data_IF_889224346694
#
_entry.id   IF_889224346694
#
_cell.length_a   1.000
_cell.length_b   1.000
_cell.length_c   1.000
_cell.angle_alpha   90.00
_cell.angle_beta   90.00
_cell.angle_gamma   90.00
#
_symmetry.space_group_name_H-M   'P 1'
#
loop_
_entity.id
_entity.type
_entity.pdbx_description
1 polymer ?
#
# COMPACT_ATOMS: atom_id res chain seq x y z
N UNK A 1 -71.69 -46.18 -20.35
CA UNK A 1 -70.41 -47.87 -19.41
C UNK A 1 -69.10 -47.33 -19.97
N UNK A 2 -68.36 -46.73 -18.75
CA UNK A 2 -68.31 -46.97 -17.79
C UNK A 2 -66.84 -48.15 -17.51
N UNK A 3 -66.14 -47.50 -16.81
CA UNK A 3 -64.67 -48.61 -16.15
C UNK A 3 -63.42 -48.17 -17.30
N UNK A 4 -62.66 -48.29 -16.04
CA UNK A 4 -61.80 -48.46 -15.41
C UNK A 4 -60.61 -48.29 -15.13
N UNK A 5 -59.95 -47.24 -14.06
CA UNK A 5 -58.20 -47.87 -13.71
C UNK A 5 -58.41 -48.47 -12.12
N UNK A 6 -57.28 -49.23 -12.10
CA UNK A 6 -56.98 -49.44 -11.01
C UNK A 6 -55.49 -48.69 -10.33
N UNK A 7 -55.36 -48.45 -8.89
CA UNK A 7 -55.02 -47.30 -8.31
C UNK A 7 -53.51 -47.59 -7.00
N UNK A 8 -53.79 -46.24 -6.51
CA UNK A 8 -52.52 -46.40 -5.35
C UNK A 8 -51.25 -46.74 -4.78
N UNK A 9 -50.59 -46.02 -4.20
CA UNK A 9 -50.73 -45.69 -2.78
C UNK A 9 -49.48 -44.31 -3.11
N UNK A 10 -49.31 -43.17 -1.53
CA UNK A 10 -50.23 -42.64 -0.28
C UNK A 10 -49.29 -41.54 0.11
N UNK A 11 -49.55 -40.99 0.86
CA UNK A 11 -50.70 -40.33 1.41
C UNK A 11 -50.81 -39.05 1.90
N UNK A 12 -51.53 -38.27 2.46
CA UNK A 12 -50.83 -36.55 2.85
C UNK A 12 -51.40 -36.46 4.45
N UNK A 13 -50.38 -35.05 4.34
CA UNK A 13 -49.97 -34.66 6.35
C UNK A 13 -51.47 -34.16 6.04
N UNK A 14 -52.42 -34.20 7.05
CA UNK A 14 -53.17 -32.98 7.28
C UNK A 14 -53.45 -32.63 8.75
N UNK A 15 -53.05 -31.87 9.43
CA UNK A 15 -53.22 -30.92 10.32
C UNK A 15 -54.04 -31.19 11.97
N UNK A 16 -53.45 -30.87 13.15
CA UNK A 16 -54.16 -30.85 14.26
C UNK A 16 -53.61 -29.43 14.73
N UNK A 17 -54.97 -28.52 15.56
CA UNK A 17 -55.16 -27.23 15.75
C UNK A 17 -55.13 -27.13 17.78
N UNK A 18 -54.66 -26.19 17.74
CA UNK A 18 -55.12 -25.33 18.68
C UNK A 18 -54.84 -25.26 19.97
N UNK A 19 -54.23 -24.23 21.17
CA UNK A 19 -54.10 -23.38 21.73
C UNK A 19 -53.70 -22.82 22.62
N UNK A 20 -53.46 -21.77 23.05
CA UNK A 20 -53.32 -21.02 24.57
C UNK A 20 -51.96 -20.25 24.25
N UNK A 21 -51.38 -19.21 25.29
CA UNK A 21 -52.04 -18.19 25.02
C UNK A 21 -50.85 -16.84 25.11
N UNK A 22 -50.99 -15.89 24.71
CA UNK A 22 -49.85 -14.41 24.91
C UNK A 22 -49.16 -13.99 25.96
N UNK A 23 -48.43 -13.66 25.89
CA UNK A 23 -47.86 -12.46 26.75
C UNK A 23 -47.16 -11.58 26.14
N UNK A 24 -47.19 -10.41 25.07
CA UNK A 24 -46.37 -9.76 24.33
C UNK A 24 -45.44 -9.01 25.08
N UNK A 25 -44.31 -8.42 24.46
CA UNK A 25 -43.57 -7.26 24.31
C UNK A 25 -42.86 -6.45 23.36
N UNK A 26 -43.25 -5.22 22.82
CA UNK A 26 -43.15 -5.13 21.53
C UNK A 26 -41.57 -4.69 21.83
N UNK A 27 -41.15 -4.38 20.05
CA UNK A 27 -39.68 -4.56 19.96
C UNK A 27 -39.45 -2.87 20.21
N UNK A 28 -38.26 -2.52 20.77
CA UNK A 28 -37.66 -1.66 20.81
C UNK A 28 -37.53 -0.31 19.94
N UNK A 29 -38.01 0.72 20.72
CA UNK A 29 -37.91 1.88 19.34
C UNK A 29 -36.28 2.27 18.81
N UNK A 30 -36.10 2.61 17.25
CA UNK A 30 -34.77 3.12 16.90
C UNK A 30 -34.33 4.23 17.73
N UNK A 31 -32.78 4.55 17.60
CA UNK A 31 -32.35 5.27 18.04
C UNK A 31 -32.94 6.28 17.84
N UNK A 32 -32.47 8.04 18.70
CA UNK A 32 -32.85 9.02 18.21
C UNK A 32 -31.97 10.19 17.09
N UNK A 33 -32.30 10.59 16.06
CA UNK A 33 -32.07 11.11 14.97
C UNK A 33 -31.18 12.19 15.61
N UNK A 34 -30.18 12.48 16.07
CA UNK A 34 -29.67 14.20 16.63
C UNK A 34 -29.20 14.88 15.47
N UNK A 35 -30.31 16.08 14.68
CA UNK A 35 -30.03 16.80 13.84
C UNK A 35 -29.35 17.92 14.58
N UNK A 36 -28.24 17.81 14.32
CA UNK A 36 -27.45 19.18 14.86
C UNK A 36 -27.42 20.12 13.72
N UNK A 37 -28.52 21.06 13.86
CA UNK A 37 -28.64 22.46 12.61
C UNK A 37 -27.30 22.93 12.97
N UNK A 38 -26.85 23.27 11.25
CA UNK A 38 -25.65 23.81 11.10
C UNK A 38 -26.41 25.58 11.60
N UNK A 39 -25.73 26.25 12.02
CA UNK A 39 -26.11 28.02 12.17
C UNK A 39 -25.62 28.52 10.89
N UNK A 40 -26.52 28.66 10.03
CA UNK A 40 -26.35 29.81 9.00
C UNK A 40 -26.49 30.94 9.50
N UNK A 41 -25.81 31.72 9.71
CA UNK A 41 -26.48 33.84 9.59
C UNK A 41 -24.55 34.28 9.19
N UNK A 42 -24.74 35.04 8.45
CA UNK A 42 -25.02 35.81 8.05
C UNK A 42 -24.62 36.01 6.94
N UNK A 43 -25.77 36.80 5.48
CA UNK A 43 -25.36 37.03 4.45
C UNK A 43 -25.40 38.81 4.51
N UNK A 44 -24.43 39.42 3.73
CA UNK A 44 -24.82 40.75 2.94
C UNK A 44 -23.20 41.00 3.19
N UNK A 45 -22.65 41.61 1.54
CA UNK A 45 -23.62 42.13 0.69
C UNK A 45 -22.67 42.02 -0.95
N UNK A 46 -23.41 42.08 -1.94
CA UNK A 46 -22.43 41.93 -3.26
C UNK A 46 -22.19 43.21 -3.23
N UNK A 47 -21.15 43.75 -3.97
CA UNK A 47 -20.49 45.36 -4.35
C UNK A 47 -19.22 44.77 -5.24
N UNK A 48 -19.82 45.07 -6.69
CA UNK A 48 -18.78 44.84 -7.63
C UNK A 48 -17.45 46.09 -6.62
N UNK A 49 -16.02 45.31 -7.34
CA UNK A 49 -15.06 46.59 -6.94
C UNK A 49 -13.88 45.40 -7.30
N UNK A 50 -12.86 46.31 -7.60
CA UNK A 50 -11.76 45.45 -8.65
C UNK A 50 -10.84 45.75 -7.25
N UNK A 51 -9.52 45.00 -7.26
CA UNK A 51 -7.94 45.50 -6.51
C UNK A 51 -7.75 44.20 -5.42
N UNK A 52 -6.62 44.10 -5.63
CA UNK A 52 -5.17 42.89 -5.13
C UNK A 52 -5.41 42.47 -3.62
N UNK A 53 -5.97 40.81 -3.70
CA UNK A 53 -5.34 40.23 -2.64
C UNK A 53 -4.33 39.27 -3.17
N UNK A 54 -3.29 39.32 -2.57
CA UNK A 54 -2.26 38.30 -2.70
C UNK A 54 -2.41 37.28 -2.18
N UNK A 55 -2.98 36.91 -0.79
CA UNK A 55 -3.08 36.23 -0.18
C UNK A 55 -3.72 34.82 -0.53
N UNK A 56 -4.93 34.76 -2.00
CA UNK A 56 -5.57 33.97 -2.43
C UNK A 56 -4.89 33.05 -3.27
N UNK A 57 -3.76 33.89 -3.91
CA UNK A 57 -2.88 33.23 -4.97
C UNK A 57 -2.13 32.09 -4.16
N UNK A 58 -1.14 32.35 -2.64
CA UNK A 58 -0.49 31.56 -2.51
C UNK A 58 -0.97 30.17 -1.93
N UNK A 59 -1.90 29.89 -1.73
CA UNK A 59 -3.04 28.77 -1.71
C UNK A 59 -3.32 27.54 -2.65
N UNK A 60 -3.60 28.03 -3.83
CA UNK A 60 -3.57 27.99 -5.33
C UNK A 60 -2.30 27.44 -6.32
N UNK A 61 -0.89 27.73 -5.58
CA UNK A 61 0.01 28.08 -6.38
C UNK A 61 1.50 26.51 -5.55
N UNK A 62 0.91 25.73 -5.27
CA UNK A 62 1.42 25.07 -4.25
C UNK A 62 1.84 23.41 -4.71
N UNK A 63 0.77 22.70 -5.06
CA UNK A 63 0.83 21.54 -5.11
C UNK A 63 -0.03 21.64 -7.10
N UNK A 64 1.14 21.00 -7.91
CA UNK A 64 0.98 20.62 -9.04
C UNK A 64 0.50 18.95 -9.13
N UNK A 65 -0.69 19.02 -9.63
CA UNK A 65 -1.30 17.80 -9.69
C UNK A 65 -0.50 16.79 -10.12
N UNK A 66 0.06 15.84 -9.08
CA UNK A 66 1.39 14.29 -9.02
C UNK A 66 1.06 13.49 -10.33
N UNK A 67 0.92 12.46 -11.19
CA UNK A 67 0.89 11.88 -12.32
C UNK A 67 0.07 10.62 -11.47
N UNK A 68 -1.06 9.78 -12.01
CA UNK A 68 -1.30 9.31 -11.21
C UNK A 68 -0.39 7.81 -10.49
N UNK A 69 0.76 7.60 -11.23
CA UNK A 69 1.26 6.89 -10.46
C UNK A 69 2.96 8.01 -10.88
N UNK A 70 4.05 7.58 -9.61
CA UNK A 70 5.17 8.26 -9.41
C UNK A 70 6.04 7.32 -8.65
N UNK A 71 6.23 6.23 -9.43
CA UNK A 71 6.95 4.78 -9.11
C UNK A 71 8.63 5.23 -9.16
N UNK A 72 9.14 4.87 -8.04
CA UNK A 72 10.67 5.19 -7.88
C UNK A 72 11.81 4.37 -8.90
N UNK A 73 10.95 2.94 -9.29
CA UNK A 73 11.55 2.53 -9.87
C UNK A 73 11.11 1.71 -11.42
N UNK A 74 11.56 1.54 -12.24
CA UNK A 74 11.32 0.63 -13.69
C UNK A 74 10.81 -0.75 -13.06
N UNK A 75 10.05 -1.61 -13.81
CA UNK A 75 9.94 -2.61 -14.19
C UNK A 75 11.53 -3.48 -14.12
N UNK A 76 12.37 -3.53 -14.36
CA UNK A 76 13.40 -4.37 -14.70
C UNK A 76 14.36 -3.46 -12.97
N UNK A 77 13.82 -3.06 -12.14
CA UNK A 77 14.76 -2.47 -10.70
C UNK A 77 15.22 -1.22 -11.15
N UNK A 78 15.59 0.00 -12.40
CA UNK A 78 16.37 0.94 -12.33
C UNK A 78 15.40 1.86 -11.80
N UNK A 79 16.84 2.61 -11.04
CA UNK A 79 16.04 3.77 -10.09
C UNK A 79 15.49 5.05 -11.28
N UNK A 80 14.49 5.84 -11.15
CA UNK A 80 13.88 6.70 -12.08
C UNK A 80 13.96 8.10 -11.30
N UNK A 81 15.05 8.53 -11.52
CA UNK A 81 15.47 9.93 -10.79
C UNK A 81 14.71 11.16 -11.43
N UNK A 82 15.12 11.34 -12.87
CA UNK A 82 14.57 12.61 -14.05
C UNK A 82 13.31 12.58 -13.93
N UNK A 83 12.36 11.35 -13.09
CA UNK A 83 11.11 11.18 -13.84
C UNK A 83 10.10 12.02 -12.42
N UNK A 84 11.26 11.86 -11.19
CA UNK A 84 10.69 12.18 -9.58
C UNK A 84 11.36 13.79 -9.70
N UNK A 85 12.25 13.79 -10.01
CA UNK A 85 12.82 15.36 -9.69
C UNK A 85 12.00 16.37 -9.61
N UNK A 86 11.46 16.81 -11.01
CA UNK A 86 10.41 17.98 -10.94
C UNK A 86 9.74 18.19 -9.70
N UNK A 87 9.39 16.95 -8.91
CA UNK A 87 7.95 17.50 -7.84
C UNK A 87 8.65 17.31 -6.34
N UNK A 88 10.10 17.63 -6.38
CA UNK A 88 11.38 18.03 -5.18
C UNK A 88 11.26 19.32 -5.58
N UNK A 89 11.64 19.67 -4.16
CA UNK A 89 12.34 21.17 -4.12
C UNK A 89 13.68 21.02 -3.67
N UNK A 90 14.63 22.46 -3.10
CA UNK A 90 15.78 22.64 -2.38
C UNK A 90 15.04 23.14 -1.16
N UNK A 91 14.24 22.27 -0.64
CA UNK A 91 13.85 22.18 0.90
C UNK A 91 14.55 21.46 1.41
N UNK A 92 15.35 21.72 2.92
CA UNK A 92 16.19 21.07 3.74
C UNK A 92 15.07 20.36 5.11
N UNK A 93 14.13 20.94 5.37
CA UNK A 93 12.94 21.14 6.28
C UNK A 93 11.85 20.05 5.56
N UNK A 94 12.18 18.67 5.56
CA UNK A 94 11.42 17.71 4.89
C UNK A 94 11.76 16.43 6.04
N UNK A 95 10.63 15.43 5.97
CA UNK A 95 10.54 13.89 6.39
C UNK A 95 10.22 12.95 5.19
N UNK A 96 11.00 11.96 5.55
CA UNK A 96 10.77 10.86 4.68
C UNK A 96 9.98 9.85 5.76
N UNK A 97 8.79 9.10 5.08
CA UNK A 97 8.27 7.99 5.33
C UNK A 97 7.90 7.11 4.52
N UNK A 98 8.97 5.95 4.97
CA UNK A 98 8.45 5.00 4.28
C UNK A 98 7.46 3.78 4.38
N UNK A 99 6.62 2.53 4.43
CA UNK A 99 6.55 1.68 4.85
C UNK A 99 6.31 0.74 4.02
N UNK A 100 6.79 -0.53 4.89
CA UNK A 100 6.72 -2.01 4.35
C UNK A 100 5.90 -2.87 5.57
N UNK A 101 5.95 -4.03 4.86
CA UNK A 101 4.65 -5.21 5.40
C UNK A 101 4.13 -6.56 4.12
N UNK A 102 3.74 -7.13 4.30
CA UNK A 102 2.90 -8.51 4.05
C UNK A 102 1.70 -7.68 3.12
N UNK A 103 1.23 -8.56 2.34
CA UNK A 103 -0.37 -8.40 1.64
C UNK A 103 -1.22 -8.25 2.53
N UNK A 104 -2.29 -7.00 2.17
CA UNK A 104 -3.66 -7.06 3.26
C UNK A 104 -3.86 -6.64 3.83
N UNK A 105 -2.01 -6.27 4.69
CA UNK A 105 -1.98 -5.34 5.79
C UNK A 105 -2.20 -3.64 5.62
N UNK A 106 -2.96 -3.11 4.97
CA UNK A 106 -3.15 -1.76 4.56
C UNK A 106 -2.38 -0.88 4.69
N UNK A 107 -1.01 -0.93 4.02
CA UNK A 107 -0.65 -0.26 3.65
C UNK A 107 -1.15 1.57 3.48
N UNK A 108 -1.23 1.09 2.02
CA UNK A 108 -1.61 2.13 1.39
C UNK A 108 -2.67 2.72 1.83
N UNK A 109 -3.66 2.38 2.30
CA UNK A 109 -4.90 2.79 3.41
C UNK A 109 -4.20 3.94 4.02
N UNK A 110 -2.72 3.57 5.29
CA UNK A 110 -2.40 4.12 6.24
C UNK A 110 -1.59 5.48 5.40
N UNK A 111 -0.77 5.28 4.11
CA UNK A 111 -0.29 6.24 3.54
C UNK A 111 -0.91 7.27 3.08
N UNK A 112 -2.26 6.92 2.50
CA UNK A 112 -3.23 7.68 2.09
C UNK A 112 -3.77 8.31 3.25
N UNK A 113 -4.08 8.02 4.70
CA UNK A 113 -4.57 8.60 5.48
C UNK A 113 -3.33 9.95 5.98
N UNK A 114 -2.14 9.50 6.19
CA UNK A 114 -0.72 10.05 6.66
C UNK A 114 -0.51 11.63 5.41
N UNK A 115 -1.04 11.15 4.33
CA UNK A 115 -1.02 11.99 2.91
C UNK A 115 -2.26 13.23 2.85
N UNK A 116 -2.76 13.09 3.97
CA UNK A 116 -4.40 13.77 4.13
C UNK A 116 -5.77 13.13 2.98
N UNK A 117 -5.58 12.55 2.33
CA UNK A 117 -6.68 11.90 1.62
C UNK A 117 -8.27 12.18 2.43
N UNK A 118 -8.94 13.07 1.81
CA UNK A 118 -10.13 13.11 2.34
C UNK A 118 -11.28 12.64 1.51
N UNK A 119 -11.41 11.16 1.16
CA UNK A 119 -12.57 10.51 0.55
C UNK A 119 -14.01 10.99 0.19
N UNK A 120 -14.03 12.53 1.07
CA UNK A 120 -15.55 12.42 1.06
C UNK A 120 -16.24 13.36 -0.05
N UNK A 121 -15.04 13.92 -1.26
CA UNK A 121 -15.49 14.51 -2.32
C UNK A 121 -15.43 13.40 -3.53
N UNK A 122 -16.48 13.37 -3.74
CA UNK A 122 -17.16 12.70 -5.27
C UNK A 122 -16.17 12.29 -6.26
N UNK A 123 -15.66 11.49 -6.87
CA UNK A 123 -14.86 11.19 -7.90
C UNK A 123 -13.45 11.37 -7.32
N UNK A 124 -12.84 11.52 -6.40
CA UNK A 124 -11.48 11.79 -5.95
C UNK A 124 -10.83 10.37 -5.81
N UNK A 125 -9.76 9.71 -6.12
CA UNK A 125 -9.58 8.70 -6.05
C UNK A 125 -8.29 9.24 -4.98
N UNK A 126 -7.96 7.74 -4.34
CA UNK A 126 -6.81 7.87 -3.47
C UNK A 126 -5.18 8.20 -4.00
N UNK A 127 -4.28 8.73 -3.19
CA UNK A 127 -2.92 9.12 -4.01
C UNK A 127 -2.06 7.71 -4.11
N UNK A 128 -2.46 6.54 -3.27
CA UNK A 128 -1.85 5.61 -3.58
C UNK A 128 -3.35 4.84 -3.53
N UNK A 129 -3.26 3.34 -4.95
CA UNK A 129 -4.16 2.32 -4.95
C UNK A 129 -4.24 1.73 -3.76
N UNK A 130 -5.28 1.43 -2.80
CA UNK A 130 -5.91 0.54 -2.37
C UNK A 130 -6.62 -0.52 -2.68
N UNK A 131 -6.69 -1.66 -2.09
CA UNK A 131 -7.27 -3.39 -2.50
C UNK A 131 -8.38 -3.24 -2.94
N UNK A 132 -8.63 -3.21 -3.63
CA UNK A 132 -10.78 -3.12 -4.69
C UNK A 132 -11.01 -4.61 -4.18
N UNK A 133 -12.10 -4.61 -4.09
CA UNK A 133 -12.94 -6.08 -3.86
C UNK A 133 -12.63 -7.26 -5.07
N UNK A 134 -12.33 -6.53 -6.16
CA UNK A 134 -11.97 -7.15 -7.66
C UNK A 134 -10.75 -7.58 -7.43
N UNK A 135 -9.53 -6.83 -7.77
CA UNK A 135 -8.25 -6.67 -6.75
C UNK A 135 -7.54 -8.52 -5.88
N UNK A 136 -8.59 -8.45 -4.85
CA UNK A 136 -8.81 -8.87 -3.69
C UNK A 136 -9.23 -10.47 -4.15
N UNK A 137 -9.97 -10.00 -4.99
CA UNK A 137 -10.58 -11.66 -5.51
C UNK A 137 -9.90 -12.61 -6.73
N UNK A 138 -9.22 -11.34 -7.30
CA UNK A 138 -7.79 -12.20 -8.43
C UNK A 138 -6.70 -12.44 -7.61
N UNK A 139 -6.45 -12.07 -6.59
CA UNK A 139 -5.07 -12.54 -5.29
C UNK A 139 -4.28 -12.08 -6.42
N UNK A 140 -4.52 -10.49 -6.57
CA UNK A 140 -3.45 -9.36 -7.41
C UNK A 140 -2.83 -8.42 -6.25
N UNK A 141 -1.46 -8.14 -6.36
CA UNK A 141 -1.10 -7.20 -5.66
C UNK A 141 -1.20 -5.61 -6.23
N UNK A 142 -1.46 -4.64 -5.50
CA UNK A 142 -2.11 -3.27 -6.17
C UNK A 142 -0.49 -2.47 -6.03
N UNK A 143 -0.20 -2.58 -5.25
CA UNK A 143 1.31 -1.57 -5.31
C UNK A 143 2.68 -2.60 -5.93
N UNK A 144 3.19 -2.13 -7.05
CA UNK A 144 4.31 -2.84 -7.38
C UNK A 144 6.05 -1.50 -7.16
N UNK A 145 6.95 -1.98 -7.09
CA UNK A 145 8.04 -1.54 -6.90
C UNK A 145 7.58 -0.64 -5.13
N UNK A 146 8.12 1.05 -5.69
CA UNK A 146 7.52 2.01 -4.47
C UNK A 146 7.15 2.71 -5.02
N UNK A 147 6.24 3.10 -4.55
CA UNK A 147 5.16 4.53 -5.41
C UNK A 147 6.01 5.86 -4.27
N UNK A 148 6.21 6.38 -5.00
CA UNK A 148 6.22 8.19 -4.34
C UNK A 148 5.18 9.20 -4.15
N UNK A 149 4.78 9.53 -2.88
CA UNK A 149 4.00 10.93 -3.15
C UNK A 149 4.42 11.79 -2.10
N UNK A 150 4.55 13.46 -2.57
CA UNK A 150 4.73 14.55 -1.56
C UNK A 150 3.64 14.89 -1.18
N UNK A 151 3.49 15.15 0.18
CA UNK A 151 2.40 15.43 0.72
C UNK A 151 2.05 17.05 1.21
N UNK A 152 1.41 17.79 0.85
CA UNK A 152 1.33 19.27 1.41
C UNK A 152 1.64 20.10 2.62
N UNK A 153 2.29 18.81 3.78
CA UNK A 153 2.96 19.53 4.58
C UNK A 153 4.38 18.77 4.65
N UNK A 154 5.16 18.41 3.54
CA UNK A 154 6.37 18.05 2.79
C UNK A 154 6.66 16.95 3.42
N UNK A 155 6.00 16.08 3.48
CA UNK A 155 6.04 14.84 3.81
C UNK A 155 6.54 13.81 2.44
N UNK A 156 7.38 13.40 2.42
CA UNK A 156 7.88 12.29 1.24
C UNK A 156 7.59 11.25 1.82
N UNK A 157 6.69 10.85 1.38
CA UNK A 157 5.72 9.06 1.74
C UNK A 157 6.53 8.10 0.49
N UNK A 158 6.63 7.43 1.02
CA UNK A 158 7.05 5.97 0.41
C UNK A 158 6.30 4.45 0.28
N UNK A 159 5.17 4.45 -0.59
CA UNK A 159 4.20 2.99 -0.23
C UNK A 159 5.27 1.88 -1.40
N UNK A 160 5.70 1.26 -0.51
CA UNK A 160 6.29 -0.37 -1.14
C UNK A 160 5.40 -1.43 -1.48
N UNK A 161 5.82 -1.82 -2.08
CA UNK A 161 5.20 -3.36 -2.86
C UNK A 161 5.12 -4.13 -1.45
N UNK A 162 4.40 -5.05 -1.35
CA UNK A 162 3.94 -6.04 -0.07
C UNK A 162 5.23 -6.97 -0.35
N UNK A 163 6.09 -7.34 0.81
CA UNK A 163 6.53 -8.51 1.39
C UNK A 163 6.32 -9.46 0.75
N UNK A 164 6.94 -11.02 0.79
CA UNK A 164 6.68 -12.15 0.74
C UNK A 164 5.01 -12.23 0.27
N UNK A 165 4.89 -11.71 -0.77
CA UNK A 165 3.69 -11.66 -2.09
C UNK A 165 3.40 -12.83 -2.80
N UNK A 166 2.88 -13.72 -3.05
CA UNK A 166 2.76 -14.31 -3.91
C UNK A 166 2.16 -14.07 -5.49
N UNK A 167 1.54 -13.01 -5.69
CA UNK A 167 1.46 -12.46 -6.66
C UNK A 167 2.24 -11.63 -6.94
N UNK A 168 3.54 -11.07 -6.38
CA UNK A 168 4.32 -10.42 -7.40
C UNK A 168 5.50 -11.57 -7.57
N UNK A 169 5.76 -13.08 -6.70
CA UNK A 169 6.67 -13.65 -7.18
C UNK A 169 6.06 -14.40 -7.98
N UNK A 170 5.12 -14.81 -8.56
CA UNK A 170 4.05 -14.80 -9.79
C UNK A 170 4.48 -14.38 -10.87
N UNK A 171 4.31 -12.66 -10.79
CA UNK A 171 4.25 -12.11 -12.04
C UNK A 171 6.18 -11.74 -12.13
N UNK A 172 6.56 -12.32 -11.39
CA UNK A 172 8.70 -12.28 -11.33
C UNK A 172 8.73 -13.54 -11.78
N UNK A 173 8.44 -14.88 -11.68
CA UNK A 173 8.51 -16.04 -12.48
C UNK A 173 8.33 -15.87 -13.90
N UNK A 174 9.51 -16.86 -14.59
CA UNK A 174 9.65 -16.97 -15.94
C UNK A 174 8.84 -18.51 -16.44
N UNK A 175 8.65 -18.62 -17.11
CA UNK A 175 8.50 -20.18 -17.69
C UNK A 175 9.39 -21.41 -17.12
N UNK A 176 10.32 -20.95 -17.28
CA UNK A 176 11.55 -22.03 -16.28
C UNK A 176 12.04 -22.12 -15.37
N UNK A 177 11.36 -21.50 -14.36
CA UNK A 177 11.35 -20.57 -12.68
C UNK A 177 12.42 -19.87 -12.37
N UNK A 178 12.88 -19.60 -13.81
CA UNK A 178 13.97 -18.04 -13.42
C UNK A 178 13.45 -17.09 -13.20
N UNK A 179 13.79 -16.10 -11.92
CA UNK A 179 13.72 -14.41 -11.91
C UNK A 179 13.75 -13.37 -13.45
N UNK A 180 12.69 -13.01 -13.76
CA UNK A 180 12.61 -12.09 -14.52
C UNK A 180 13.51 -11.50 -14.62
N UNK A 181 13.78 -10.35 -12.98
CA UNK A 181 14.46 -9.65 -12.56
C UNK A 181 15.51 -10.01 -11.90
N UNK A 182 17.13 -9.48 -12.30
CA UNK A 182 18.35 -9.59 -11.70
C UNK A 182 18.55 -9.04 -10.68
N UNK A 183 18.52 -9.66 -9.22
CA UNK A 183 18.27 -9.03 -8.03
C UNK A 183 20.37 -8.72 -7.66
N UNK A 184 20.82 -9.48 -7.89
CA UNK A 184 22.77 -9.40 -8.34
C UNK A 184 23.40 -9.22 -9.18
N UNK A 185 23.90 -8.52 -9.37
CA UNK A 185 24.36 -8.29 -10.83
C UNK A 185 24.81 -9.13 -11.95
N UNK A 186 23.87 -9.33 -12.32
CA UNK A 186 23.76 -10.21 -13.78
C UNK A 186 23.38 -12.12 -13.19
N UNK A 187 23.52 -12.49 -11.87
CA UNK A 187 23.28 -13.80 -11.42
C UNK A 187 21.79 -14.02 -11.76
N UNK A 188 21.90 -15.31 -12.51
CA UNK A 188 20.50 -15.64 -12.67
C UNK A 188 19.99 -16.71 -11.56
N UNK A 189 19.07 -16.05 -10.64
CA UNK A 189 18.80 -17.10 -9.69
C UNK A 189 17.18 -17.33 -10.20
N UNK A 190 16.77 -18.30 -8.88
CA UNK A 190 15.23 -18.83 -9.27
C UNK A 190 14.42 -17.58 -8.60
N UNK A 191 13.39 -17.96 -9.02
CA UNK A 191 12.11 -16.77 -8.53
C UNK A 191 12.20 -16.67 -7.39
N UNK A 192 12.12 -17.13 -6.59
CA UNK A 192 11.41 -18.02 -5.15
C UNK A 192 12.79 -16.89 -4.03
N UNK A 193 14.27 -17.49 -4.59
CA UNK A 193 15.41 -16.91 -4.17
C UNK A 193 15.19 -15.20 -4.56
N UNK A 194 15.01 -15.01 -5.66
CA UNK A 194 15.10 -13.87 -6.00
C UNK A 194 14.29 -12.79 -5.23
N UNK A 195 12.79 -13.08 -5.25
CA UNK A 195 11.59 -12.66 -4.55
C UNK A 195 12.28 -12.20 -2.95
N UNK A 196 12.72 -13.47 -2.15
CA UNK A 196 13.27 -13.11 -0.74
C UNK A 196 14.34 -12.25 -1.00
N UNK A 197 15.40 -12.26 -1.73
CA UNK A 197 16.45 -11.32 -1.62
C UNK A 197 15.87 -9.90 -1.63
N UNK A 198 15.09 -9.58 -2.86
CA UNK A 198 14.73 -8.61 -3.10
C UNK A 198 13.78 -7.82 -1.99
N UNK A 199 13.07 -8.61 -1.19
CA UNK A 199 12.33 -8.15 0.06
C UNK A 199 13.48 -7.40 1.09
N UNK A 200 14.64 -8.01 1.19
CA UNK A 200 16.08 -7.29 1.95
C UNK A 200 16.53 -6.54 1.18
N UNK A 201 16.42 -6.27 0.19
CA UNK A 201 17.15 -5.07 -0.93
C UNK A 201 16.11 -4.02 -0.66
N UNK A 202 15.00 -4.54 -0.45
CA UNK A 202 13.70 -3.29 -0.18
C UNK A 202 14.09 -2.44 0.71
N UNK A 203 14.28 -3.71 1.96
CA UNK A 203 14.03 -3.40 3.26
C UNK A 203 15.15 -2.74 3.61
N UNK A 204 16.43 -2.92 3.49
CA UNK A 204 17.71 -2.46 3.40
C UNK A 204 17.82 -0.98 2.88
N UNK A 205 17.12 -0.67 1.33
CA UNK A 205 17.18 0.70 0.97
C UNK A 205 16.18 1.19 1.80
N UNK A 206 15.05 1.12 2.14
CA UNK A 206 13.77 1.64 2.79
C UNK A 206 14.19 2.70 4.22
N UNK A 207 14.71 1.52 4.72
CA UNK A 207 15.61 1.94 6.11
C UNK A 207 16.56 2.79 5.92
N UNK A 208 16.96 2.78 4.89
CA UNK A 208 18.84 3.59 4.59
C UNK A 208 17.81 4.80 4.50
N UNK A 209 16.94 5.24 3.26
CA UNK A 209 17.08 6.42 2.57
C UNK A 209 15.20 7.03 3.85
N UNK A 210 14.79 6.72 4.53
CA UNK A 210 13.60 7.26 5.50
C UNK A 210 14.06 7.49 6.34
N UNK A 211 13.39 8.95 6.91
CA UNK A 211 13.52 9.38 8.56
C UNK A 211 12.60 8.21 9.30
N UNK A 212 11.70 7.82 8.74
CA UNK A 212 10.72 6.79 9.85
C UNK A 212 10.63 5.78 8.72
N UNK A 213 10.43 4.46 9.34
CA UNK A 213 9.99 3.28 8.57
C UNK A 213 8.99 2.58 9.41
N UNK A 214 7.68 2.99 9.05
CA UNK A 214 6.42 2.35 9.40
C UNK A 214 6.68 0.82 8.66
N UNK A 215 6.73 -0.37 10.01
CA UNK A 215 6.38 -1.88 9.81
C UNK A 215 5.44 -2.37 9.78
N UNK A 216 4.38 -2.43 9.29
CA UNK A 216 2.85 -3.37 9.00
C UNK A 216 2.25 -4.52 8.94
N UNK A 217 2.45 -5.13 10.10
CA UNK A 217 2.35 -6.52 10.07
C UNK A 217 0.61 -7.18 10.90
N UNK A 218 0.02 -8.13 10.45
CA UNK A 218 -1.53 -8.59 11.10
C UNK A 218 -1.49 -9.06 12.50
N UNK A 219 -0.06 -9.40 13.06
CA UNK A 219 -0.04 -9.33 14.58
C UNK A 219 1.29 -9.72 15.13
N UNK A 220 1.91 -10.14 16.38
CA UNK A 220 3.11 -10.55 16.54
C UNK A 220 3.55 -11.93 16.36
N UNK A 221 2.52 -12.64 15.51
CA UNK A 221 2.48 -13.95 15.06
C UNK A 221 3.67 -14.02 13.78
N UNK A 222 3.61 -12.96 13.07
CA UNK A 222 4.43 -12.80 11.85
C UNK A 222 5.53 -12.91 11.97
N UNK A 223 6.40 -14.19 12.78
CA UNK A 223 7.69 -14.30 12.46
C UNK A 223 8.95 -13.88 11.56
N UNK A 224 8.06 -13.94 10.42
CA UNK A 224 9.17 -13.55 8.71
C UNK A 224 9.48 -12.51 8.86
N UNK A 225 8.26 -11.48 9.27
CA UNK A 225 8.33 -9.79 9.19
C UNK A 225 9.31 -9.41 10.20
N UNK A 226 9.32 -10.07 11.43
CA UNK A 226 10.39 -9.50 12.63
C UNK A 226 11.67 -10.37 12.22
N UNK A 227 11.97 -11.05 11.79
CA UNK A 227 13.06 -11.79 10.93
C UNK A 227 13.68 -11.45 9.85
N UNK A 228 12.97 -11.09 8.97
CA UNK A 228 13.27 -9.77 8.42
C UNK A 228 13.90 -8.78 7.95
N UNK A 229 13.14 -7.76 9.50
CA UNK A 229 13.27 -6.65 10.33
C UNK A 229 15.06 -6.82 11.04
N UNK A 230 15.37 -7.98 11.52
CA UNK A 230 16.54 -8.31 11.94
C UNK A 230 17.13 -8.30 11.04
N UNK A 231 17.58 -9.09 10.08
CA UNK A 231 18.40 -9.43 8.47
C UNK A 231 18.76 -7.86 8.08
N UNK A 232 17.58 -6.91 7.92
CA UNK A 232 17.52 -5.27 7.59
C UNK A 232 18.50 -4.19 8.51
N UNK A 233 18.07 -4.49 9.67
CA UNK A 233 19.26 -4.04 11.22
C UNK A 233 20.16 -4.33 11.21
N UNK A 234 20.79 -5.96 10.73
CA UNK A 234 22.25 -6.12 10.83
C UNK A 234 23.05 -5.65 9.27
N UNK A 235 21.84 -5.40 8.58
CA UNK A 235 22.80 -4.99 7.16
C UNK A 235 22.90 -3.35 6.95
N UNK A 236 22.43 -2.23 7.76
CA UNK A 236 22.69 -1.11 7.48
C UNK A 236 23.54 -0.14 8.72
N UNK A 237 23.72 0.37 7.68
CA UNK A 237 24.70 1.29 7.97
C UNK A 237 23.89 3.21 7.77
N UNK A 238 24.84 3.52 9.02
CA UNK A 238 24.22 4.68 9.17
C UNK A 238 23.17 6.09 8.77
N UNK A 239 21.97 6.24 9.08
CA UNK A 239 21.05 7.44 8.26
C UNK A 239 21.83 8.79 8.15
N UNK A 240 21.34 9.41 7.22
CA UNK A 240 22.02 11.02 6.55
C UNK A 240 22.42 11.37 7.42
N UNK A 241 23.78 12.46 7.96
CA UNK A 241 24.31 12.80 8.98
C UNK A 241 24.01 14.21 8.24
N UNK A 242 24.02 14.67 7.48
CA UNK A 242 23.92 15.79 6.68
C UNK A 242 22.32 16.70 6.46
N UNK A 243 22.18 17.81 6.51
CA UNK A 243 21.19 18.47 5.94
C UNK A 243 21.13 18.37 4.62
N UNK A 244 20.32 17.93 4.05
CA UNK A 244 20.20 17.38 2.40
C UNK A 244 19.05 18.42 2.00
N UNK A 245 18.85 18.52 0.67
CA UNK A 245 17.54 18.87 0.14
C UNK A 245 16.92 17.83 -0.30
N UNK A 246 15.53 17.93 -0.58
CA UNK A 246 14.50 16.97 -0.79
C UNK A 246 15.48 16.53 -2.28
N UNK A 247 15.62 17.22 -3.38
CA UNK A 247 16.28 16.64 -4.58
C UNK A 247 17.81 16.11 -4.56
N UNK A 248 18.76 16.73 -3.25
CA UNK A 248 19.85 15.79 -3.16
C UNK A 248 20.05 14.76 -2.21
N UNK A 249 18.30 14.20 -1.73
CA UNK A 249 18.22 12.99 -0.87
C UNK A 249 17.26 12.43 -2.51
N UNK A 250 17.00 12.53 -3.12
CA UNK A 250 16.81 11.75 -4.37
C UNK A 250 17.56 11.32 -4.69
N UNK A 251 18.68 12.05 -5.28
CA UNK A 251 20.13 11.54 -5.98
C UNK A 251 20.71 10.64 -5.30
N UNK A 252 20.68 10.63 -3.91
CA UNK A 252 21.65 10.02 -2.69
C UNK A 252 20.80 8.50 -2.43
N UNK A 253 19.79 8.59 -2.92
CA UNK A 253 18.47 7.67 -2.70
C UNK A 253 19.08 6.72 -4.08
N UNK A 254 19.04 7.32 -4.93
CA UNK A 254 19.83 6.66 -6.00
C UNK A 254 20.95 6.12 -5.95
N UNK A 255 21.91 6.69 -5.09
CA UNK A 255 23.38 5.70 -5.19
C UNK A 255 23.15 5.15 -4.04
N UNK A 256 22.10 5.21 -3.30
CA UNK A 256 21.87 4.15 -1.97
C UNK A 256 21.84 2.75 -2.42
N UNK A 257 20.83 2.94 -3.25
CA UNK A 257 20.34 1.63 -4.32
C UNK A 257 21.17 0.81 -5.10
N UNK A 258 22.06 1.33 -5.31
CA UNK A 258 23.09 1.03 -6.38
C UNK A 258 24.01 0.48 -5.27
N UNK A 259 24.31 0.90 -4.29
CA UNK A 259 25.38 0.23 -3.13
C UNK A 259 24.59 -1.32 -2.75
N UNK A 260 23.17 -1.11 -2.77
CA UNK A 260 22.22 -2.20 -1.85
C UNK A 260 22.11 -3.62 -3.68
N UNK A 261 22.54 -3.13 -4.58
CA UNK A 261 22.51 -4.52 -5.20
C UNK A 261 23.64 -4.59 -5.25
N UNK A 262 24.78 -3.88 -4.80
CA UNK A 262 26.30 -4.58 -5.24
C UNK A 262 26.70 -4.88 -3.68
N UNK A 263 26.24 -5.19 -2.93
CA UNK A 263 26.10 -5.61 -1.31
C UNK A 263 26.81 -6.79 -1.05
N UNK A 264 28.23 -6.81 -0.39
CA UNK A 264 28.94 -7.82 -0.38
C UNK A 264 27.91 -8.81 0.67
N UNK A 265 27.42 -8.02 1.48
CA UNK A 265 26.66 -9.44 2.57
C UNK A 265 25.48 -9.61 2.03
N UNK A 266 24.63 -8.98 1.32
CA UNK A 266 23.38 -9.50 0.45
C UNK A 266 23.98 -10.36 -0.25
N UNK A 267 25.01 -10.69 -1.41
CA UNK A 267 25.70 -11.76 -1.65
C UNK A 267 25.99 -12.82 -0.80
N UNK A 268 26.75 -12.75 0.37
CA UNK A 268 26.94 -13.87 1.31
C UNK A 268 25.45 -14.09 1.79
N UNK A 269 24.18 -13.34 2.06
CA UNK A 269 23.09 -13.97 2.21
C UNK A 269 22.87 -15.09 1.49
N UNK A 270 22.85 -14.45 0.16
CA UNK A 270 22.26 -15.37 -1.16
C UNK A 270 23.02 -16.57 -0.90
N UNK A 271 24.32 -16.66 -0.78
CA UNK A 271 24.95 -18.08 -0.60
C UNK A 271 24.69 -18.81 0.36
N UNK A 272 24.17 -18.41 1.43
CA UNK A 272 24.08 -18.88 2.50
C UNK A 272 23.33 -19.46 2.86
N UNK A 273 21.34 -19.07 1.78
CA UNK A 273 20.30 -19.37 1.89
C UNK A 273 20.45 -20.71 0.71
N UNK A 274 21.17 -20.54 -0.11
CA UNK A 274 21.44 -21.81 -1.15
C UNK A 274 22.08 -22.62 -0.51
N UNK A 275 23.23 -22.46 -0.01
CA UNK A 275 23.54 -23.89 1.21
C UNK A 275 22.62 -24.31 1.79
N UNK A 276 21.42 -23.50 2.53
CA UNK A 276 20.77 -24.41 3.11
C UNK A 276 19.93 -25.06 2.81
N UNK A 277 19.74 -25.43 1.52
CA UNK A 277 18.63 -26.35 0.86
C UNK A 277 17.63 -26.00 0.65
N UNK A 278 17.02 -25.01 1.17
CA UNK A 278 15.72 -24.24 1.11
C UNK A 278 15.24 -24.07 -0.33
N UNK A 279 16.08 -23.53 -1.07
CA UNK A 279 16.17 -22.96 -2.33
C UNK A 279 17.19 -24.01 -3.64
N UNK A 280 17.06 -25.22 -3.51
CA UNK A 280 17.69 -26.12 -4.44
C UNK A 280 16.72 -26.89 -5.64
N UNK A 281 16.99 -26.14 -6.73
CA UNK A 281 16.06 -27.34 -8.30
C UNK A 281 16.25 -28.81 -7.67
#
# INVERSE_FOLDING_TARGET
>A
MAGGAPPSSGGPTVSSSSSSSSSGLPPPPPPPKILLAKPAGAAAAQRLGREDDPSAVVHRSRNAAQPGSLNLFSESWEFHTDRILPFLTENSDFTVIGIIGPPGVGKSTIMNELYGFDGSSPGMLPPFATHSDETRAMAKHCTTAIELRVSAERLILLDAQPIFSPSILVDMMRPDGSSAISVLNGEALSADLAHELLGVQLGVFLASVCNVLLVVSEGIHDFNVWQLMLTILSMNGHPFARNITEREWLRNSAKIWELVKKSPTIADYCRTLQGSGLFRK
#
